data_IF_416819347072
#
_entry.id   IF_416819347072
#
_cell.length_a   1.000
_cell.length_b   1.000
_cell.length_c   1.000
_cell.angle_alpha   90.00
_cell.angle_beta   90.00
_cell.angle_gamma   90.00
#
_symmetry.space_group_name_H-M   'P 1'
#
loop_
_entity.id
_entity.type
_entity.pdbx_description
1 polymer ?
#
# COMPACT_ATOMS: atom_id res chain seq x y z
N UNK A 1 15.49 -72.23 34.85
CA UNK A 1 14.67 -70.60 35.42
C UNK A 1 14.69 -69.37 34.01
N UNK A 2 14.19 -69.99 33.01
CA UNK A 2 14.47 -69.15 31.88
C UNK A 2 13.24 -67.47 31.91
N UNK A 3 13.98 -66.82 32.08
CA UNK A 3 13.24 -65.12 32.33
C UNK A 3 13.08 -64.85 30.71
N UNK A 4 11.97 -65.09 30.11
CA UNK A 4 11.48 -65.01 28.69
C UNK A 4 11.50 -63.50 29.23
N UNK A 5 12.16 -62.92 28.46
CA UNK A 5 12.28 -61.12 28.22
C UNK A 5 11.04 -60.78 27.45
N UNK A 6 10.13 -60.03 27.38
CA UNK A 6 9.07 -59.66 26.61
C UNK A 6 10.15 -58.53 25.53
N UNK A 7 9.73 -59.08 24.42
CA UNK A 7 11.04 -57.84 23.09
C UNK A 7 9.32 -57.09 23.05
N UNK A 8 9.78 -56.29 23.81
CA UNK A 8 8.88 -54.98 23.29
C UNK A 8 9.35 -54.22 21.99
N UNK A 9 9.02 -54.56 20.96
CA UNK A 9 8.79 -54.61 19.85
C UNK A 9 7.97 -53.21 19.56
N UNK A 10 8.64 -52.03 19.95
CA UNK A 10 8.15 -50.79 19.88
C UNK A 10 7.65 -50.83 18.19
N UNK A 11 6.20 -50.23 18.23
CA UNK A 11 5.65 -50.18 17.13
C UNK A 11 6.14 -48.75 16.81
N UNK A 12 7.01 -49.00 15.80
CA UNK A 12 7.43 -47.85 15.12
C UNK A 12 6.37 -47.58 14.46
N UNK A 13 5.75 -46.24 14.51
CA UNK A 13 4.61 -46.36 13.55
C UNK A 13 5.42 -45.16 12.58
N UNK A 14 5.25 -45.96 11.36
CA UNK A 14 5.54 -45.43 10.07
C UNK A 14 4.52 -44.74 9.60
N UNK A 15 5.00 -43.56 9.81
CA UNK A 15 4.21 -42.10 9.56
C UNK A 15 4.40 -41.76 8.32
N UNK A 16 3.20 -42.01 7.40
CA UNK A 16 3.16 -42.00 5.89
C UNK A 16 3.63 -40.52 5.67
N UNK A 17 4.45 -40.33 4.41
CA UNK A 17 4.42 -39.27 3.53
C UNK A 17 3.29 -38.94 3.93
N UNK A 18 2.34 -39.01 3.13
CA UNK A 18 0.96 -38.37 3.31
C UNK A 18 0.53 -37.29 4.50
N UNK A 19 0.56 -37.92 5.76
CA UNK A 19 -0.22 -37.83 6.71
C UNK A 19 1.23 -36.37 7.30
N UNK A 20 2.08 -36.14 7.04
CA UNK A 20 2.67 -34.93 7.03
C UNK A 20 2.22 -33.74 6.37
N UNK A 21 2.18 -34.31 5.07
CA UNK A 21 1.84 -33.09 3.93
C UNK A 21 0.39 -32.64 4.11
N UNK A 22 -0.41 -33.50 5.02
CA UNK A 22 -1.91 -33.22 5.36
C UNK A 22 -1.88 -32.10 6.51
N UNK A 23 -0.76 -32.41 7.31
CA UNK A 23 -0.70 -31.48 8.65
C UNK A 23 -0.02 -30.55 8.45
N UNK A 24 0.94 -30.55 7.77
CA UNK A 24 1.95 -29.17 7.08
C UNK A 24 1.14 -28.31 5.94
N UNK A 25 0.80 -28.53 5.10
CA UNK A 25 -0.46 -28.01 4.50
C UNK A 25 -1.12 -26.45 4.70
N UNK A 26 -1.96 -27.00 5.94
CA UNK A 26 -2.63 -26.03 6.89
C UNK A 26 -1.61 -24.73 7.09
N UNK A 27 -0.94 -25.51 7.91
CA UNK A 27 0.69 -24.33 8.40
C UNK A 27 0.60 -23.13 7.68
N UNK A 28 1.23 -23.93 6.39
CA UNK A 28 1.77 -23.29 5.39
C UNK A 28 0.99 -21.74 4.48
N UNK A 29 -0.23 -22.73 4.51
CA UNK A 29 -1.31 -21.66 3.75
C UNK A 29 -1.42 -20.29 4.86
N UNK A 30 -1.91 -20.58 6.15
CA UNK A 30 -1.87 -19.38 7.67
C UNK A 30 -0.11 -19.23 6.98
N UNK A 31 0.74 -19.20 7.44
CA UNK A 31 1.84 -18.49 7.05
C UNK A 31 1.86 -17.46 5.86
N UNK A 32 1.39 -18.13 4.87
CA UNK A 32 1.73 -17.81 3.40
C UNK A 32 0.48 -16.43 3.44
N UNK A 33 -0.63 -16.59 4.24
CA UNK A 33 -1.47 -15.62 4.81
C UNK A 33 -1.25 -14.01 5.29
N UNK A 34 -0.15 -14.63 6.18
CA UNK A 34 0.16 -13.65 7.10
C UNK A 34 1.17 -12.56 6.59
N UNK A 35 2.37 -13.74 5.87
CA UNK A 35 3.52 -12.81 4.49
C UNK A 35 2.14 -12.19 3.82
N UNK A 36 1.38 -12.32 3.16
CA UNK A 36 0.79 -11.36 2.31
C UNK A 36 -0.02 -10.84 3.06
N UNK A 37 -0.58 -10.83 4.57
CA UNK A 37 -1.17 -9.59 4.79
C UNK A 37 0.23 -8.56 5.46
N UNK A 38 0.77 -9.02 5.94
CA UNK A 38 1.89 -8.40 6.35
C UNK A 38 2.72 -7.39 4.91
N UNK A 39 2.32 -7.80 3.76
CA UNK A 39 2.96 -7.10 2.86
C UNK A 39 2.02 -6.27 2.05
N UNK A 40 0.55 -6.26 2.40
CA UNK A 40 -0.51 -5.28 1.96
C UNK A 40 -0.23 -4.20 3.47
N UNK A 41 -0.18 -4.16 4.54
CA UNK A 41 0.34 -3.49 5.34
C UNK A 41 0.89 -2.73 5.12
N UNK A 42 2.56 -3.40 4.68
CA UNK A 42 3.47 -2.30 4.62
C UNK A 42 3.49 -1.45 3.26
N UNK A 43 2.89 -2.45 1.76
CA UNK A 43 2.32 -1.36 1.09
C UNK A 43 2.03 -0.27 1.54
N UNK A 44 0.40 -0.64 1.81
CA UNK A 44 -0.11 0.89 2.31
C UNK A 44 0.93 1.69 3.24
N UNK A 45 1.63 1.15 4.43
CA UNK A 45 2.51 2.31 5.07
C UNK A 45 3.07 2.94 4.37
N UNK A 46 4.08 2.28 3.23
CA UNK A 46 4.84 2.24 2.31
C UNK A 46 4.24 3.71 1.08
N UNK A 47 2.96 3.56 0.67
CA UNK A 47 2.54 4.14 0.15
C UNK A 47 1.76 5.53 0.86
N UNK A 48 1.77 5.80 2.31
CA UNK A 48 1.20 6.55 2.62
C UNK A 48 2.34 7.66 3.17
N UNK A 49 3.90 7.11 3.30
CA UNK A 49 4.84 7.42 3.87
C UNK A 49 5.66 8.19 2.81
N UNK A 50 5.52 6.91 1.36
CA UNK A 50 6.65 7.55 0.84
C UNK A 50 5.32 8.11 -0.63
N UNK A 51 4.25 8.04 -0.54
CA UNK A 51 3.66 8.84 -1.54
C UNK A 51 4.24 10.01 -2.33
N UNK A 52 4.75 10.59 -1.47
CA UNK A 52 5.57 12.39 -2.20
C UNK A 52 6.22 12.19 -3.61
N UNK A 53 6.43 10.70 -3.86
CA UNK A 53 8.48 10.91 -4.88
C UNK A 53 7.68 10.17 -6.14
N UNK A 54 6.58 9.78 -6.57
CA UNK A 54 5.91 8.97 -7.84
C UNK A 54 4.67 9.72 -8.29
N UNK A 55 4.23 10.41 -8.74
CA UNK A 55 3.91 10.51 -10.26
C UNK A 55 2.50 10.30 -10.67
N UNK A 56 1.59 9.74 -9.54
CA UNK A 56 0.16 9.93 -9.83
C UNK A 56 -0.59 11.14 -8.99
N UNK A 57 -1.47 12.01 -9.47
CA UNK A 57 -2.32 12.88 -9.06
C UNK A 57 -3.51 11.73 -8.68
N UNK A 58 -2.72 11.13 -6.87
CA UNK A 58 -3.85 10.15 -6.62
C UNK A 58 -4.93 12.02 -5.84
N UNK A 59 -6.30 11.65 -6.66
CA UNK A 59 -7.50 12.28 -6.49
C UNK A 59 -7.18 13.22 -5.13
N UNK A 60 -6.51 14.65 -5.29
CA UNK A 60 -6.17 15.32 -4.25
C UNK A 60 -7.80 16.01 -3.43
N UNK A 61 -7.04 16.40 -2.93
CA UNK A 61 -8.16 17.40 -1.91
C UNK A 61 -8.68 18.33 -2.79
N UNK A 62 -10.33 18.11 -3.30
CA UNK A 62 -10.62 18.49 -4.52
C UNK A 62 -11.56 19.87 -4.10
N UNK A 63 -11.45 21.31 -5.09
CA UNK A 63 -12.24 22.59 -4.50
C UNK A 63 -13.92 21.83 -4.09
N UNK A 64 -14.38 20.93 -4.48
CA UNK A 64 -15.50 20.67 -3.67
C UNK A 64 -15.56 19.69 -2.61
N UNK A 65 -14.91 19.41 -1.93
CA UNK A 65 -14.35 18.94 -0.63
C UNK A 65 -13.89 20.15 0.24
N UNK A 66 -13.39 21.17 -0.04
CA UNK A 66 -13.13 22.14 1.12
C UNK A 66 -14.48 22.92 0.74
N UNK A 67 -15.04 22.90 0.01
CA UNK A 67 -17.01 23.86 -0.19
C UNK A 67 -17.59 22.67 0.67
N UNK A 68 -17.84 21.31 0.86
CA UNK A 68 -18.32 20.78 1.50
C UNK A 68 -18.20 21.07 3.25
N UNK A 69 -17.06 21.38 2.65
CA UNK A 69 -16.23 21.31 4.97
C UNK A 69 -16.64 22.41 5.05
N UNK A 70 -16.56 23.61 4.17
CA UNK A 70 -17.00 25.04 4.80
C UNK A 70 -18.26 25.24 5.29
N UNK A 71 -19.77 24.92 4.04
CA UNK A 71 -20.69 24.46 4.17
C UNK A 71 -21.23 23.88 5.95
N UNK A 72 -20.81 22.86 5.74
CA UNK A 72 -20.25 21.43 7.32
C UNK A 72 -20.37 22.76 8.50
N UNK A 73 -19.57 23.86 8.47
CA UNK A 73 -19.13 24.86 8.95
C UNK A 73 -17.87 24.01 10.53
N UNK A 74 -16.88 23.17 9.32
CA UNK A 74 -16.09 22.32 10.19
C UNK A 74 -14.70 23.09 9.36
N UNK A 75 -14.74 24.10 9.11
CA UNK A 75 -13.37 24.99 8.95
C UNK A 75 -14.12 26.67 8.38
N UNK A 76 -13.60 27.66 9.55
CA UNK A 76 -13.90 29.39 9.49
C UNK A 76 -13.80 29.63 7.89
N UNK A 77 -14.76 30.74 7.68
CA UNK A 77 -14.26 31.45 6.41
C UNK A 77 -12.81 31.93 6.16
N UNK A 78 -12.01 32.38 6.95
CA UNK A 78 -11.02 32.69 7.05
C UNK A 78 -10.11 31.75 5.90
N UNK A 79 -9.83 30.47 6.88
CA UNK A 79 -9.36 29.13 6.51
C UNK A 79 -9.89 28.52 5.55
N UNK A 80 -10.90 28.84 4.55
CA UNK A 80 -11.80 28.62 3.53
C UNK A 80 -10.67 29.55 2.44
N UNK A 81 -10.98 30.57 2.70
CA UNK A 81 -10.15 31.44 1.48
C UNK A 81 -8.88 31.39 1.47
N UNK A 82 -8.17 31.14 2.53
CA UNK A 82 -6.78 30.65 2.72
C UNK A 82 -6.26 29.13 2.17
N UNK A 83 -7.08 28.33 2.39
CA UNK A 83 -6.73 27.08 1.40
C UNK A 83 -7.29 27.20 0.22
N UNK A 84 -8.44 27.76 -0.19
CA UNK A 84 -8.78 27.99 -1.78
C UNK A 84 -8.18 28.73 -2.93
N UNK A 85 -7.21 29.73 -2.11
CA UNK A 85 -6.12 30.52 -2.70
C UNK A 85 -4.49 29.31 -3.29
N UNK A 86 -4.45 28.84 -1.95
CA UNK A 86 -3.49 27.77 -2.57
C UNK A 86 -3.87 26.69 -3.53
N UNK A 87 -5.08 26.29 -3.86
CA UNK A 87 -5.34 25.43 -4.54
C UNK A 87 -5.66 25.74 -5.97
N UNK A 88 -6.00 26.97 -5.97
CA UNK A 88 -5.68 27.82 -7.51
C UNK A 88 -4.75 28.00 -7.72
N UNK A 89 -3.77 28.66 -6.70
CA UNK A 89 -1.99 28.48 -6.99
C UNK A 89 -1.30 27.65 -7.58
N UNK A 90 -1.58 26.26 -6.53
CA UNK A 90 -1.32 24.70 -7.46
C UNK A 90 -1.68 24.45 -8.70
N UNK A 91 -3.37 24.92 -9.18
CA UNK A 91 -3.56 24.77 -10.77
C UNK A 91 -3.38 25.50 -11.53
N UNK A 92 -2.85 26.43 -11.53
CA UNK A 92 -2.40 27.58 -12.19
C UNK A 92 -1.06 27.29 -13.25
N UNK A 93 -0.12 26.80 -11.60
CA UNK A 93 1.25 27.10 -12.02
C UNK A 93 2.12 25.70 -13.09
N UNK A 94 1.00 24.58 -12.84
CA UNK A 94 1.16 23.40 -13.86
C UNK A 94 1.03 24.11 -15.67
N UNK A 95 0.49 24.71 -15.49
CA UNK A 95 0.34 25.15 -17.19
C UNK A 95 1.02 26.00 -17.42
N UNK A 96 1.75 27.28 -17.23
CA UNK A 96 2.66 28.14 -17.26
C UNK A 96 3.96 27.56 -17.45
N UNK A 97 4.73 26.31 -16.99
CA UNK A 97 5.77 25.74 -17.15
C UNK A 97 5.75 25.26 -18.79
N UNK A 98 4.93 24.36 -19.37
CA UNK A 98 5.01 23.98 -19.89
C UNK A 98 5.10 24.73 -21.19
N UNK A 99 4.45 26.11 -21.05
CA UNK A 99 4.26 27.23 -22.62
C UNK A 99 5.72 27.29 -22.42
N UNK A 100 6.74 27.90 -21.89
CA UNK A 100 7.83 28.21 -21.58
C UNK A 100 8.60 27.16 -22.88
N UNK A 101 8.67 26.01 -22.45
CA UNK A 101 9.85 24.71 -22.95
C UNK A 101 9.26 24.49 -24.83
N UNK A 102 8.10 25.16 -24.89
CA UNK A 102 8.21 24.71 -26.13
C UNK A 102 8.09 26.11 -27.49
N UNK A 103 8.78 27.60 -27.01
CA UNK A 103 9.32 28.36 -27.37
C UNK A 103 10.81 27.88 -27.85
N UNK A 104 11.73 27.24 -27.00
CA UNK A 104 13.29 27.05 -26.79
C UNK A 104 13.40 25.87 -28.13
N UNK A 105 12.43 25.20 -28.25
CA UNK A 105 12.76 23.89 -28.69
C UNK A 105 12.57 24.16 -30.56
N UNK A 106 11.53 25.33 -31.14
CA UNK A 106 11.89 25.73 -32.08
C UNK A 106 12.73 26.27 -33.05
N UNK A 107 13.89 26.42 -32.56
CA UNK A 107 15.14 26.71 -32.89
C UNK A 107 16.12 26.35 -32.62
N UNK A 108 16.30 25.45 -33.26
CA UNK A 108 17.72 25.77 -34.53
C UNK A 108 17.96 24.62 -35.66
N UNK A 109 18.22 25.38 -36.54
CA UNK A 109 19.24 25.37 -37.18
C UNK A 109 18.97 26.14 -38.75
N UNK A 110 19.74 27.06 -38.86
CA UNK A 110 19.98 28.12 -39.99
C UNK A 110 21.31 28.17 -40.62
#
# INVERSE_FOLDING_TARGET
>A
MLHGRPALLASAGVTRPGDMFGQVLPWLLVFLGIVVVGAIVVAIIRRRVWGQDGGAPDAGFTLHDLRSLHASGQISTEEFERAKSAMIAQVGGDTSENAAGEAEQSAPDA
#
